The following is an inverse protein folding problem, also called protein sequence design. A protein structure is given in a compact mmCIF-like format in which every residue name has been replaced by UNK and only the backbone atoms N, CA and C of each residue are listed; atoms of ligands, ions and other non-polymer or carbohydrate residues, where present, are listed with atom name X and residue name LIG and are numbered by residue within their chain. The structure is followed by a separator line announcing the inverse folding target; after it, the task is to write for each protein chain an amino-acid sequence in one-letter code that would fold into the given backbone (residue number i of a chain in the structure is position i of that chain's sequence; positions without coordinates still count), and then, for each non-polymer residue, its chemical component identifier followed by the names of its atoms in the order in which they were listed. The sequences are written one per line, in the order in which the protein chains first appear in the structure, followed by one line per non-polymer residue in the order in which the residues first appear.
data_IF_740747538933
#
_entry.id   IF_740747538933
#
_cell.length_a   1.000
_cell.length_b   1.000
_cell.length_c   1.000
_cell.angle_alpha   90.00
_cell.angle_beta   90.00
_cell.angle_gamma   90.00
#
_symmetry.space_group_name_H-M   'P 1'
#
loop_
_entity.id
_entity.type
_entity.pdbx_description
1 polymer ?
#
# COMPACT_ATOMS: atom_id res chain seq x y z
N UNK A 1 16.84 -20.32 80.23
CA UNK A 1 15.24 -20.22 79.61
C UNK A 1 15.23 -19.18 78.44
N UNK A 2 15.86 -19.89 77.30
CA UNK A 2 15.80 -19.20 75.69
C UNK A 2 14.01 -18.57 74.89
N UNK A 3 13.66 -17.66 75.25
CA UNK A 3 12.72 -17.25 74.22
C UNK A 3 13.38 -17.36 72.96
N UNK A 4 12.85 -18.08 71.87
CA UNK A 4 12.87 -18.03 70.10
C UNK A 4 11.90 -17.27 69.70
N UNK A 5 12.12 -16.23 69.36
CA UNK A 5 10.53 -15.29 68.41
C UNK A 5 10.96 -15.94 67.28
N UNK A 6 9.81 -16.06 66.91
CA UNK A 6 9.65 -16.64 65.26
C UNK A 6 9.35 -15.02 64.62
N UNK A 7 9.93 -15.07 63.28
CA UNK A 7 10.13 -13.75 62.75
C UNK A 7 9.19 -14.33 61.36
N UNK A 8 7.84 -14.34 61.20
CA UNK A 8 6.88 -14.77 60.50
C UNK A 8 7.20 -13.60 59.02
N UNK A 9 7.69 -13.96 58.31
CA UNK A 9 7.88 -13.40 56.74
C UNK A 9 6.62 -13.02 55.75
N UNK A 10 6.26 -12.32 55.96
CA UNK A 10 5.02 -12.15 54.63
C UNK A 10 5.83 -11.58 53.37
N UNK A 11 5.39 -12.30 52.54
CA UNK A 11 5.90 -12.61 51.43
C UNK A 11 4.65 -11.70 50.47
N UNK A 12 4.81 -10.25 50.24
CA UNK A 12 4.04 -9.39 49.38
C UNK A 12 4.44 -10.09 47.87
N UNK A 13 3.25 -10.95 47.46
CA UNK A 13 3.29 -10.94 46.00
C UNK A 13 2.80 -9.56 45.41
N UNK A 14 3.77 -9.46 44.75
CA UNK A 14 3.12 -7.85 43.40
C UNK A 14 3.04 -8.62 42.38
N UNK A 15 0.88 -8.84 41.91
CA UNK A 15 0.71 -9.29 40.66
C UNK A 15 1.06 -8.24 39.29
N UNK A 16 1.97 -7.98 39.08
CA UNK A 16 2.28 -7.05 37.99
C UNK A 16 1.53 -7.86 36.48
N UNK A 17 0.44 -6.67 36.68
CA UNK A 17 -0.86 -6.79 35.75
C UNK A 17 -0.11 -6.57 34.26
N UNK A 18 -0.13 -7.31 33.21
CA UNK A 18 -0.45 -7.32 31.96
C UNK A 18 -1.13 -6.08 31.69
N UNK A 19 -1.55 -5.19 31.84
CA UNK A 19 -2.46 -4.41 30.36
C UNK A 19 -2.03 -4.37 28.93
N UNK A 20 -1.95 -5.66 28.63
CA UNK A 20 -2.48 -5.69 27.01
C UNK A 20 -3.53 -4.61 26.63
N UNK A 21 -3.24 -3.34 26.66
CA UNK A 21 -3.79 -2.79 25.61
C UNK A 21 -4.00 -3.09 24.43
N UNK A 22 -5.37 -3.14 24.17
CA UNK A 22 -5.98 -3.52 22.96
C UNK A 22 -6.07 -2.35 21.78
N UNK A 23 -4.67 -2.18 21.24
CA UNK A 23 -4.19 -1.27 20.26
C UNK A 23 -5.20 -1.20 19.19
N UNK A 24 -6.42 -0.87 18.88
CA UNK A 24 -7.44 -0.57 18.37
C UNK A 24 -6.59 -0.05 17.06
N UNK A 25 -6.59 -0.70 15.81
CA UNK A 25 -5.80 -0.22 14.80
C UNK A 25 -6.26 1.00 14.60
N UNK A 26 -6.04 2.60 14.31
CA UNK A 26 -6.87 3.59 13.94
C UNK A 26 -7.03 3.58 12.57
N UNK A 27 -7.02 2.47 11.68
CA UNK A 27 -7.20 2.52 10.03
C UNK A 27 -8.73 2.33 9.63
N UNK A 28 -9.77 2.06 10.68
CA UNK A 28 -10.89 2.05 10.16
C UNK A 28 -12.19 2.65 10.81
N UNK A 29 -12.51 3.97 10.56
CA UNK A 29 -13.57 4.56 10.39
C UNK A 29 -13.82 4.62 9.33
N UNK A 30 -14.94 4.89 8.57
CA UNK A 30 -15.55 5.79 7.75
C UNK A 30 -15.71 7.05 7.55
N UNK A 31 -14.43 7.33 7.84
CA UNK A 31 -14.38 8.90 8.53
C UNK A 31 -14.42 9.87 7.22
N UNK A 32 -15.27 11.08 7.06
CA UNK A 32 -14.74 11.74 6.07
C UNK A 32 -13.43 11.90 5.97
N UNK A 33 -13.13 12.00 4.16
CA UNK A 33 -11.26 12.38 4.38
C UNK A 33 -11.05 13.87 4.55
N UNK A 34 -9.65 13.67 5.12
CA UNK A 34 -9.44 15.17 5.85
C UNK A 34 -9.39 16.16 5.03
N UNK A 35 -9.56 15.80 3.14
CA UNK A 35 -9.50 16.85 2.21
C UNK A 35 -10.99 16.92 1.85
N UNK A 36 -12.23 17.96 1.95
CA UNK A 36 -13.16 17.78 1.51
C UNK A 36 -13.07 17.52 0.03
N UNK A 37 -14.06 16.48 -1.13
CA UNK A 37 -13.35 16.15 -2.53
C UNK A 37 -13.75 17.61 -3.25
N UNK A 38 -12.89 18.15 -4.09
CA UNK A 38 -12.59 18.91 -4.96
C UNK A 38 -13.73 18.77 -6.45
N UNK A 39 -14.27 19.80 -6.65
CA UNK A 39 -15.00 19.31 -8.47
C UNK A 39 -14.15 20.52 -9.36
N UNK A 40 -14.04 19.94 -10.40
CA UNK A 40 -13.55 20.79 -11.40
C UNK A 40 -13.92 22.50 -11.16
N UNK A 41 -15.25 22.69 -11.00
CA UNK A 41 -15.63 24.28 -10.38
C UNK A 41 -14.89 24.96 -9.41
N UNK A 42 -14.63 23.86 -8.55
CA UNK A 42 -14.24 24.47 -7.46
C UNK A 42 -12.26 24.69 -7.56
N UNK A 43 -11.69 23.68 -8.88
CA UNK A 43 -10.36 24.45 -9.26
C UNK A 43 -10.14 25.78 -9.34
N UNK A 44 -8.98 26.46 -8.20
CA UNK A 44 -8.13 27.00 -8.80
C UNK A 44 -7.62 27.02 -10.10
N UNK A 45 -6.99 28.40 -10.36
CA UNK A 45 -6.53 28.23 -12.02
C UNK A 45 -4.92 27.57 -11.99
N UNK A 46 -4.43 27.78 -10.76
CA UNK A 46 -3.05 26.35 -10.63
C UNK A 46 -3.81 25.00 -10.61
N UNK A 47 -4.61 24.91 -9.96
CA UNK A 47 -5.23 23.54 -10.38
C UNK A 47 -5.29 22.45 -11.29
N UNK A 48 -6.42 23.74 -12.34
CA UNK A 48 -6.85 23.22 -13.50
C UNK A 48 -6.36 22.60 -14.42
N UNK A 49 -5.18 23.23 -14.85
CA UNK A 49 -4.19 22.18 -15.92
C UNK A 49 -4.30 20.35 -15.28
N UNK A 50 -3.54 20.40 -13.75
CA UNK A 50 -3.72 19.31 -13.68
C UNK A 50 -5.52 18.47 -13.27
N UNK A 51 -6.02 19.18 -13.02
CA UNK A 51 -7.85 18.36 -13.26
C UNK A 51 -8.00 17.76 -14.79
N UNK A 52 -7.90 18.59 -15.25
CA UNK A 52 -8.42 17.93 -16.85
C UNK A 52 -7.45 17.02 -17.41
N UNK A 53 -6.31 16.94 -16.74
CA UNK A 53 -5.60 16.11 -16.86
C UNK A 53 -6.04 14.79 -16.64
N UNK A 54 -6.01 15.04 -15.40
CA UNK A 54 -6.60 13.76 -14.13
C UNK A 54 -7.90 12.70 -15.07
N UNK A 55 -9.29 13.95 -14.78
CA UNK A 55 -10.50 13.45 -15.44
C UNK A 55 -10.44 12.77 -16.89
N UNK A 56 -9.23 13.08 -17.68
CA UNK A 56 -9.11 12.31 -19.25
C UNK A 56 -8.71 10.65 -18.97
N UNK A 57 -8.19 10.45 -17.37
CA UNK A 57 -7.55 8.82 -17.57
C UNK A 57 -8.14 9.02 -16.29
N UNK A 58 -8.46 9.52 -15.27
CA UNK A 58 -8.84 8.31 -13.78
C UNK A 58 -10.59 8.22 -14.66
N UNK A 59 -10.58 7.14 -13.64
CA UNK A 59 -12.15 6.43 -13.40
C UNK A 59 -13.28 6.97 -12.55
N UNK A 60 -12.08 7.54 -11.41
CA UNK A 60 -12.74 7.79 -10.27
C UNK A 60 -12.93 9.59 -10.46
N UNK A 61 -12.56 10.17 -11.35
CA UNK A 61 -12.69 11.65 -11.31
C UNK A 61 -11.29 12.12 -10.98
N UNK A 62 -11.29 13.52 -9.81
CA UNK A 62 -10.59 13.70 -9.00
C UNK A 62 -10.42 13.01 -7.64
N UNK A 63 -11.08 11.81 -7.31
CA UNK A 63 -10.95 11.07 -6.03
C UNK A 63 -9.82 10.25 -5.99
N UNK A 64 -9.98 9.49 -4.78
CA UNK A 64 -8.72 8.74 -4.71
C UNK A 64 -7.74 9.78 -4.20
N UNK A 65 -6.20 9.02 -4.87
CA UNK A 65 -5.08 10.22 -4.46
C UNK A 65 -5.17 11.30 -5.08
N UNK A 66 -5.73 11.75 -6.02
CA UNK A 66 -5.70 12.85 -6.92
C UNK A 66 -6.66 14.05 -5.99
N UNK A 67 -7.35 13.90 -5.52
CA UNK A 67 -7.80 15.06 -4.63
C UNK A 67 -6.73 15.58 -3.74
N UNK A 68 -6.00 14.94 -2.92
CA UNK A 68 -4.39 15.37 -2.42
C UNK A 68 -3.79 15.95 -2.78
N UNK A 69 -3.44 15.45 -4.06
CA UNK A 69 -2.85 15.85 -4.91
C UNK A 69 -2.73 17.04 -5.48
N UNK A 70 -4.08 17.51 -5.43
CA UNK A 70 -4.47 18.68 -6.32
C UNK A 70 -4.24 20.17 -5.33
N UNK A 71 -4.01 19.77 -4.00
CA UNK A 71 -3.58 20.74 -3.29
C UNK A 71 -2.00 21.38 -2.97
N UNK A 72 -1.41 19.76 -4.08
CA UNK A 72 -0.32 20.77 -4.11
C UNK A 72 0.17 21.08 -5.53
N UNK A 73 -0.49 21.60 -6.58
CA UNK A 73 -0.44 21.57 -7.86
C UNK A 73 0.90 21.03 -9.01
N UNK A 74 1.78 22.25 -8.04
CA UNK A 74 3.41 21.73 -8.61
C UNK A 74 3.79 20.21 -8.19
N UNK A 75 3.80 19.37 -7.12
CA UNK A 75 4.07 18.38 -7.04
C UNK A 75 2.78 17.48 -7.44
N UNK A 76 1.91 18.14 -7.67
CA UNK A 76 1.09 17.43 -7.84
C UNK A 76 0.76 16.75 -9.65
N UNK A 77 1.77 17.96 -10.40
CA UNK A 77 1.52 17.49 -11.88
C UNK A 77 2.74 16.62 -11.91
N UNK A 78 3.93 16.47 -11.18
CA UNK A 78 5.12 15.94 -11.48
C UNK A 78 4.59 14.41 -11.00
N UNK A 79 4.35 14.09 -9.71
CA UNK A 79 3.82 12.95 -9.45
C UNK A 79 2.45 12.31 -10.41
N UNK A 80 1.87 13.05 -11.29
CA UNK A 80 1.08 12.64 -12.23
C UNK A 80 1.48 11.80 -13.26
N UNK A 81 2.15 12.87 -13.77
CA UNK A 81 3.39 12.75 -14.92
C UNK A 81 4.38 11.22 -15.06
N UNK A 82 4.97 11.04 -13.91
CA UNK A 82 5.30 9.47 -13.09
C UNK A 82 4.30 8.47 -13.65
N UNK A 83 3.06 8.86 -12.54
CA UNK A 83 2.12 7.58 -12.35
C UNK A 83 1.73 7.22 -13.78
N UNK A 84 1.65 8.40 -15.02
CA UNK A 84 1.24 8.45 -16.42
C UNK A 84 2.13 7.50 -16.76
N UNK A 85 3.77 7.38 -16.89
CA UNK A 85 4.49 6.56 -17.40
C UNK A 85 4.64 5.28 -16.49
N UNK A 86 4.61 5.37 -15.35
CA UNK A 86 4.43 3.65 -14.41
C UNK A 86 3.46 3.15 -15.07
N UNK A 87 2.11 3.36 -15.21
CA UNK A 87 0.94 2.86 -15.81
C UNK A 87 0.49 2.38 -16.97
N UNK A 88 1.41 3.25 -18.15
CA UNK A 88 0.42 2.93 -19.44
C UNK A 88 1.72 2.96 -20.03
N UNK A 89 3.27 3.66 -20.00
CA UNK A 89 4.43 3.25 -20.74
C UNK A 89 5.49 2.93 -20.35
N UNK A 90 5.20 2.24 -19.00
CA UNK A 90 6.24 1.43 -18.54
C UNK A 90 6.58 0.32 -19.42
N UNK A 91 8.03 0.11 -19.06
CA UNK A 91 8.18 -1.61 -19.63
C UNK A 91 8.11 -2.69 -19.39
N UNK A 92 7.77 -2.86 -18.18
CA UNK A 92 6.96 -3.73 -17.11
C UNK A 92 5.80 -4.32 -17.78
N UNK A 93 5.77 -5.51 -18.12
CA UNK A 93 4.27 -5.77 -18.53
C UNK A 93 3.19 -5.55 -17.89
N UNK A 94 1.51 -5.15 -18.02
CA UNK A 94 0.71 -4.62 -17.18
C UNK A 94 0.21 -5.64 -15.79
N UNK A 95 0.71 -7.00 -16.13
CA UNK A 95 0.28 -7.61 -15.02
C UNK A 95 1.21 -7.98 -13.99
N UNK A 96 2.77 -7.84 -14.26
CA UNK A 96 3.65 -7.79 -12.82
C UNK A 96 3.72 -6.30 -12.95
N UNK A 97 3.45 -5.30 -13.21
CA UNK A 97 2.64 -3.87 -12.55
C UNK A 97 1.75 -4.00 -11.60
N UNK A 98 1.09 -4.47 -12.13
CA UNK A 98 -0.71 -4.26 -11.54
C UNK A 98 -0.35 -5.41 -10.04
N UNK A 99 0.77 -6.70 -10.17
CA UNK A 99 0.71 -7.34 -9.13
C UNK A 99 1.94 -6.42 -7.98
N UNK A 100 2.87 -5.67 -8.47
CA UNK A 100 4.17 -4.97 -7.61
C UNK A 100 3.36 -3.61 -6.89
N UNK A 101 2.01 -3.12 -7.60
CA UNK A 101 1.07 -2.28 -6.62
C UNK A 101 0.45 -3.19 -6.05
N UNK A 102 -0.13 -4.30 -5.80
CA UNK A 102 -0.84 -5.24 -5.09
C UNK A 102 -0.38 -5.59 -3.79
N UNK A 103 0.77 -5.66 -4.13
CA UNK A 103 2.09 -6.04 -2.87
C UNK A 103 3.17 -4.73 -2.24
N UNK A 104 2.66 -3.59 -2.61
CA UNK A 104 2.83 -2.33 -1.87
C UNK A 104 1.62 -2.09 -1.41
N UNK A 105 0.37 -2.33 -1.92
CA UNK A 105 -1.16 -2.10 -1.82
C UNK A 105 -1.00 -2.86 -0.39
N UNK A 106 -0.64 -4.30 -0.38
CA UNK A 106 -1.47 -5.20 1.12
C UNK A 106 -0.32 -4.85 2.10
N UNK A 107 1.26 -4.51 2.12
CA UNK A 107 2.54 -4.02 2.83
C UNK A 107 1.50 -2.79 3.86
N UNK A 108 1.04 -1.77 3.06
CA UNK A 108 0.79 -0.46 3.49
C UNK A 108 -0.59 -1.04 3.96
N UNK A 109 -1.66 -1.77 3.84
CA UNK A 109 -2.71 -1.86 3.87
C UNK A 109 -3.79 -0.89 3.62
N UNK A 110 -3.53 -0.73 2.29
CA UNK A 110 -3.87 0.38 1.55
C UNK A 110 -5.26 0.29 0.87
N UNK A 111 -6.18 0.52 1.13
CA UNK A 111 -7.90 0.59 1.01
C UNK A 111 -8.10 0.62 -0.27
N UNK A 112 -7.40 1.88 -0.66
CA UNK A 112 -7.92 2.78 -2.38
C UNK A 112 -7.12 1.83 -3.16
N UNK A 113 -5.95 1.79 -3.11
CA UNK A 113 -4.71 1.09 -3.57
C UNK A 113 -5.62 -0.20 -4.50
N UNK A 114 -5.43 -1.16 -2.95
CA UNK A 114 -6.23 -2.39 -3.04
C UNK A 114 -7.62 -2.52 -3.88
N UNK A 115 -8.29 -1.67 -3.48
CA UNK A 115 -9.81 -1.69 -3.96
C UNK A 115 -9.72 -1.58 -5.81
N UNK A 116 -8.72 -0.42 -5.88
CA UNK A 116 -8.88 -0.11 -7.35
C UNK A 116 -7.95 -0.83 -8.31
N UNK A 117 -6.56 -1.46 -7.60
CA UNK A 117 -5.83 -2.43 -8.31
C UNK A 117 -5.80 -4.29 -8.55
N UNK A 118 -7.07 -4.50 -7.66
CA UNK A 118 -7.53 -5.95 -7.77
C UNK A 118 -7.59 -6.29 -9.22
N UNK A 119 -9.47 -5.38 -9.47
CA UNK A 119 -10.23 -5.84 -10.65
C UNK A 119 -9.28 -5.17 -12.02
N UNK A 120 -8.18 -4.18 -12.28
CA UNK A 120 -7.02 -4.45 -13.14
C UNK A 120 -5.97 -6.01 -13.00
N UNK A 121 -5.64 -6.07 -11.87
CA UNK A 121 -4.84 -7.25 -11.84
C UNK A 121 -5.33 -8.64 -12.61
N UNK A 122 -6.78 -8.79 -11.92
CA UNK A 122 -7.28 -10.01 -12.66
C UNK A 122 -7.56 -9.71 -14.04
N UNK A 123 -7.92 -8.98 -14.58
CA UNK A 123 -8.02 -8.51 -15.96
C UNK A 123 -6.38 -8.42 -16.59
N UNK A 124 -5.51 -7.76 -16.00
CA UNK A 124 -4.02 -8.28 -16.81
C UNK A 124 -3.51 -9.86 -16.54
N UNK A 125 -4.65 -10.73 -15.90
CA UNK A 125 -4.33 -12.11 -15.81
C UNK A 125 -3.64 -12.98 -14.84
N UNK A 126 -3.08 -12.26 -13.65
CA UNK A 126 -3.13 -12.21 -12.13
C UNK A 126 -4.10 -13.52 -11.64
N UNK A 127 -3.46 -14.24 -11.15
CA UNK A 127 -4.28 -15.31 -10.75
C UNK A 127 -5.23 -14.61 -9.40
N UNK A 128 -6.09 -15.38 -9.36
CA UNK A 128 -7.07 -14.70 -8.05
C UNK A 128 -6.59 -15.80 -7.07
N UNK A 129 -6.33 -16.99 -6.77
CA UNK A 129 -5.43 -17.30 -5.79
C UNK A 129 -4.27 -16.92 -5.49
N UNK A 130 -3.37 -16.30 -6.24
CA UNK A 130 -2.33 -15.49 -5.75
C UNK A 130 -2.66 -14.41 -5.19
N UNK A 131 -4.18 -13.65 -5.37
CA UNK A 131 -4.19 -12.25 -5.01
C UNK A 131 -5.04 -12.58 -3.56
N UNK A 132 -5.52 -13.70 -3.27
CA UNK A 132 -6.42 -14.60 -1.76
C UNK A 132 -4.91 -14.65 -1.22
N UNK A 133 -3.89 -15.10 -1.76
CA UNK A 133 -3.42 -15.86 -0.72
C UNK A 133 -2.27 -14.29 -0.27
N UNK A 134 -1.95 -12.91 -1.36
CA UNK A 134 -1.45 -12.33 -1.05
C UNK A 134 -2.33 -10.94 0.27
N UNK A 135 -3.34 -11.18 -0.24
CA UNK A 135 -4.85 -10.63 0.63
C UNK A 135 -4.21 -11.25 2.08
N UNK A 136 -3.93 -12.30 2.19
CA UNK A 136 -4.13 -13.31 3.69
C UNK A 136 -2.82 -13.07 3.96
N UNK A 137 -2.08 -11.80 3.52
CA UNK A 137 -0.09 -11.51 4.30
C UNK A 137 0.56 -13.23 3.89
N UNK A 138 0.23 -13.77 3.04
CA UNK A 138 1.04 -14.81 2.87
C UNK A 138 1.94 -15.00 1.11
N UNK A 139 2.72 -15.37 1.38
CA UNK A 139 3.57 -15.33 0.05
C UNK A 139 2.51 -16.69 -0.89
N UNK A 140 2.41 -15.57 -1.78
CA UNK A 140 1.51 -16.83 -2.82
C UNK A 140 1.98 -18.03 -3.37
N UNK A 141 1.72 -19.02 -3.50
CA UNK A 141 2.61 -20.41 -3.63
C UNK A 141 2.52 -21.28 -5.52
N UNK A 142 1.63 -20.29 -6.10
CA UNK A 142 1.73 -20.87 -7.13
C UNK A 142 2.47 -20.04 -8.35
N UNK A 143 3.17 -19.23 -7.85
CA UNK A 143 3.68 -18.08 -9.01
C UNK A 143 4.26 -18.56 -9.94
N UNK A 144 4.12 -18.12 -11.13
CA UNK A 144 5.50 -18.25 -12.55
C UNK A 144 6.50 -17.48 -12.13
N UNK A 145 7.48 -18.21 -12.62
CA UNK A 145 8.79 -17.14 -12.67
C UNK A 145 9.03 -15.97 -12.56
N UNK A 146 8.44 -14.90 -13.50
CA UNK A 146 8.53 -13.36 -13.56
C UNK A 146 7.63 -13.46 -12.05
N UNK A 147 6.25 -13.59 -11.67
CA UNK A 147 5.64 -13.28 -10.66
C UNK A 147 6.69 -13.41 -9.34
N UNK A 148 7.04 -14.65 -8.83
CA UNK A 148 8.01 -15.03 -8.13
C UNK A 148 9.02 -14.33 -7.99
N UNK A 149 9.54 -13.61 -8.92
CA UNK A 149 10.87 -12.90 -9.00
C UNK A 149 10.58 -11.44 -8.26
N UNK A 150 9.25 -10.68 -8.72
CA UNK A 150 8.39 -9.29 -9.26
C UNK A 150 8.20 -9.69 -7.32
N UNK A 151 7.43 -10.68 -6.54
CA UNK A 151 7.56 -10.43 -5.41
C UNK A 151 8.44 -11.00 -4.27
N UNK A 152 9.75 -11.54 -4.63
CA UNK A 152 10.61 -11.11 -3.91
C UNK A 152 11.36 -10.19 -3.98
N UNK A 153 11.65 -9.31 -5.29
CA UNK A 153 12.28 -8.08 -5.58
C UNK A 153 11.81 -6.83 -4.58
N UNK A 154 10.10 -7.07 -4.89
CA UNK A 154 9.86 -5.95 -4.50
C UNK A 154 9.42 -6.25 -2.82
N UNK A 155 9.51 -7.52 -2.60
CA UNK A 155 9.36 -7.30 -0.54
C UNK A 155 10.00 -7.48 -0.18
N UNK A 156 11.85 -8.06 -0.57
CA UNK A 156 13.11 -7.41 -0.09
C UNK A 156 13.62 -5.88 -0.34
N UNK A 157 13.28 -5.57 -1.30
CA UNK A 157 13.16 -3.58 -0.87
C UNK A 157 12.42 -3.30 -0.51
N UNK A 158 11.61 -3.20 0.24
CA UNK A 158 10.57 -2.52 0.49
C UNK A 158 10.29 -2.92 2.19
N UNK A 159 10.77 -4.33 2.41
CA UNK A 159 11.22 -4.69 3.94
C UNK A 159 12.00 -4.54 4.22
N UNK A 160 13.28 -5.30 3.77
CA UNK A 160 14.90 -5.21 3.77
C UNK A 160 15.77 -3.83 3.68
N UNK A 161 15.04 -3.18 2.70
CA UNK A 161 15.62 -1.78 2.33
C UNK A 161 16.95 -2.52 1.49
N UNK A 162 17.01 -3.55 1.20
CA UNK A 162 18.06 -4.60 -0.11
C UNK A 162 17.58 -5.67 -0.60
N UNK A 163 18.28 -5.82 -1.57
CA UNK A 163 17.97 -6.76 -2.65
C UNK A 163 18.66 -7.81 -2.90
N UNK A 164 19.16 -9.34 -2.17
CA UNK A 164 19.43 -9.75 -2.48
C UNK A 164 20.65 -10.53 -3.71
N UNK A 165 21.95 -10.39 -3.71
CA UNK A 165 22.79 -10.59 -5.17
C UNK A 165 21.70 -12.09 -6.06
N UNK A 166 21.06 -12.86 -5.12
CA UNK A 166 20.46 -14.14 -5.83
C UNK A 166 19.15 -13.67 -6.73
N UNK A 167 17.95 -12.91 -5.75
CA UNK A 167 16.82 -12.04 -6.45
C UNK A 167 17.29 -11.00 -7.65
N UNK A 168 18.62 -10.61 -7.18
CA UNK A 168 19.18 -9.72 -8.39
C UNK A 168 19.00 -9.90 -10.09
N UNK A 169 19.93 -11.02 -9.46
CA UNK A 169 20.33 -11.76 -10.78
C UNK A 169 19.24 -12.51 -11.33
N UNK A 170 18.12 -12.88 -10.62
CA UNK A 170 17.11 -13.51 -10.97
C UNK A 170 16.07 -12.83 -12.12
N UNK A 171 16.13 -11.39 -11.18
CA UNK A 171 15.65 -10.40 -11.75
C UNK A 171 16.01 -10.02 -13.14
N UNK A 172 17.32 -9.63 -13.17
CA UNK A 172 17.65 -9.22 -14.40
C UNK A 172 17.77 -9.92 -15.16
N UNK A 173 17.94 -11.79 -14.95
CA UNK A 173 17.70 -12.70 -15.89
C UNK A 173 16.49 -12.59 -16.75
N UNK A 174 15.50 -12.24 -15.95
CA UNK A 174 14.13 -12.71 -16.43
C UNK A 174 13.25 -11.50 -16.94
N UNK A 175 13.49 -10.21 -16.32
CA UNK A 175 13.01 -9.12 -16.87
C UNK A 175 14.38 -8.15 -17.36
N UNK A 176 15.34 -8.17 -17.30
CA UNK A 176 16.22 -7.14 -17.87
C UNK A 176 15.98 -5.70 -16.88
N UNK A 177 17.17 -4.82 -17.31
CA UNK A 177 17.92 -3.64 -16.06
C UNK A 177 16.43 -2.40 -16.37
N UNK A 178 16.47 -2.56 -17.21
CA UNK A 178 15.39 -1.50 -17.61
C UNK A 178 13.85 -1.90 -16.74
N UNK A 179 13.09 -3.14 -16.78
CA UNK A 179 12.37 -3.42 -16.09
C UNK A 179 12.59 -3.49 -14.82
N UNK A 180 13.64 -3.92 -14.22
CA UNK A 180 14.08 -3.42 -12.69
C UNK A 180 13.83 -2.42 -12.34
N UNK A 181 14.57 -1.21 -12.99
CA UNK A 181 14.64 -0.09 -12.63
C UNK A 181 13.15 0.75 -12.25
N UNK A 182 12.62 0.26 -13.70
CA UNK A 182 10.79 0.33 -13.60
C UNK A 182 10.32 0.05 -12.87
N UNK A 183 10.43 -1.13 -12.09
CA UNK A 183 9.60 -1.67 -11.33
C UNK A 183 9.49 -1.49 -9.70
N UNK A 184 11.06 -0.71 -9.76
CA UNK A 184 12.01 -0.23 -8.32
C UNK A 184 11.15 1.39 -8.54
N UNK A 185 10.82 1.96 -9.42
CA UNK A 185 10.15 3.02 -9.68
C UNK A 185 8.62 2.88 -9.10
N UNK A 186 7.84 2.05 -10.02
CA UNK A 186 6.55 1.44 -9.74
C UNK A 186 6.60 1.10 -8.05
N UNK A 187 6.92 0.73 -7.52
CA UNK A 187 6.94 0.15 -5.81
C UNK A 187 7.24 1.69 -5.25
N UNK A 188 8.17 2.32 -5.17
CA UNK A 188 8.42 3.77 -4.50
C UNK A 188 7.54 4.36 -4.87
N UNK A 189 6.93 4.92 -5.97
CA UNK A 189 5.81 5.81 -5.92
C UNK A 189 4.63 5.24 -5.75
N UNK A 190 4.14 3.96 -5.42
CA UNK A 190 2.96 3.84 -4.70
C UNK A 190 3.23 3.38 -3.37
N UNK A 191 4.25 3.36 -2.34
CA UNK A 191 4.87 3.66 -1.29
C UNK A 191 3.99 5.45 -1.42
N UNK A 192 4.50 6.23 -1.83
CA UNK A 192 3.91 7.60 -1.98
C UNK A 192 2.71 7.47 -2.05
N UNK A 193 1.77 7.57 -3.15
CA UNK A 193 0.36 7.22 -3.24
C UNK A 193 -0.09 6.71 -1.88
N UNK A 194 0.25 5.32 -1.11
CA UNK A 194 -0.29 4.63 0.08
C UNK A 194 -0.04 5.72 1.42
N UNK A 195 1.22 6.80 1.25
CA UNK A 195 1.55 7.49 2.41
C UNK A 195 0.31 8.92 2.05
N UNK A 196 -0.20 8.95 1.04
CA UNK A 196 -1.19 10.40 0.52
C UNK A 196 -1.50 9.82 0.98
N UNK A 197 -2.86 8.56 0.59
CA UNK A 197 -4.18 8.03 0.56
C UNK A 197 -4.07 8.00 2.25
N UNK A 198 -3.33 7.47 3.27
CA UNK A 198 -3.56 7.33 4.87
C UNK A 198 -3.24 8.39 5.42
N UNK A 199 -2.21 9.67 4.81
CA UNK A 199 -2.26 11.17 5.59
C UNK A 199 -3.73 11.74 4.97
N UNK A 200 -4.33 11.60 3.71
CA UNK A 200 -5.34 11.94 3.33
C UNK A 200 -6.82 11.44 4.24
N UNK A 201 -6.80 10.43 4.71
CA UNK A 201 -7.61 9.42 5.08
C UNK A 201 -8.66 9.26 4.14
N UNK A 202 -8.21 9.23 2.65
CA UNK A 202 -8.99 8.54 1.56
C UNK A 202 -9.68 7.51 1.90
N UNK A 203 -10.62 7.05 1.53
CA UNK A 203 -11.55 5.71 1.35
C UNK A 203 -12.13 4.85 0.35
N UNK A 204 -12.61 4.15 0.24
CA UNK A 204 -13.11 3.17 -1.33
C UNK A 204 -14.39 4.34 -1.14
N UNK A 205 -15.17 4.07 -2.14
CA UNK A 205 -16.47 4.82 -2.52
C UNK A 205 -17.61 4.18 -1.37
N UNK A 206 -18.08 5.34 -1.05
CA UNK A 206 -19.45 5.07 0.12
C UNK A 206 -20.11 3.76 -0.79
N UNK A 207 -20.18 2.84 0.36
CA UNK A 207 -21.05 1.42 0.25
C UNK A 207 -20.33 0.58 -0.08
N UNK A 208 -19.21 0.74 -0.76
CA UNK A 208 -17.93 -0.35 -0.73
C UNK A 208 -17.40 -1.21 0.40
N UNK A 209 -17.39 -2.49 0.73
CA UNK A 209 -16.26 -3.19 1.61
C UNK A 209 -14.92 -2.64 1.60
N UNK A 210 -14.67 -2.59 2.77
CA UNK A 210 -13.30 -2.27 3.09
C UNK A 210 -12.13 -3.58 2.83
N UNK A 211 -11.35 -3.49 1.92
CA UNK A 211 -10.70 -4.97 1.53
C UNK A 211 -9.84 -5.15 3.02
N UNK A 212 -9.77 -4.61 3.68
CA UNK A 212 -9.09 -4.53 5.02
C UNK A 212 -9.42 -4.34 6.26
N UNK A 213 -9.89 -5.14 6.67
CA UNK A 213 -11.33 -5.11 8.18
C UNK A 213 -10.15 -5.05 9.39
N UNK A 214 -10.39 -4.37 9.92
CA UNK A 214 -10.07 -3.95 11.52
C UNK A 214 -9.49 -5.26 12.16
N UNK A 215 -8.49 -5.39 12.49
CA UNK A 215 -7.99 -6.79 13.59
C UNK A 215 -7.58 -8.08 12.50
N UNK A 216 -7.89 -7.94 11.32
CA UNK A 216 -7.13 -8.52 10.31
C UNK A 216 -5.96 -8.48 9.93
N UNK A 217 -4.69 -9.40 10.02
CA UNK A 217 -3.24 -9.39 9.61
C UNK A 217 -3.03 -8.74 8.84
#
# INVERSE_FOLDING_TARGET
MRHMAYISSIILATTVGWFFGLMTSPYATSKDPRFPQLTMEQLSDKQKPLGEQIVKVSRVGLAGPYNPMLRSPVFGQKMFDLLYYLRWQTSVPLKLNEFAILIIGRQWRSQVEWFAHVPLAIKAGLSQDIIAELKANKRPSNMPPEEAVVYEFVTELTTAHVVSDETFNRARQLLGEQQIVDLTAVAGTYITVAMILAMSEESVPPGEELPFKPGEP
#
